data_IF_249720772367
#
_entry.id   IF_249720772367
#
_cell.length_a   1.000
_cell.length_b   1.000
_cell.length_c   1.000
_cell.angle_alpha   90.00
_cell.angle_beta   90.00
_cell.angle_gamma   90.00
#
_symmetry.space_group_name_H-M   'P 1'
#
loop_
_entity.id
_entity.type
_entity.pdbx_description
1 polymer ?
#
# COMPACT_ATOMS: atom_id res chain seq x y z
N UNK A 1 -30.57 16.49 5.97
CA UNK A 1 -29.87 17.42 5.63
C UNK A 1 -28.10 16.86 5.86
N UNK A 2 -27.17 17.01 4.75
CA UNK A 2 -26.09 15.99 5.13
C UNK A 2 -25.28 16.31 6.56
N UNK A 3 -25.12 15.02 7.35
CA UNK A 3 -24.22 14.42 8.15
C UNK A 3 -22.80 15.00 7.62
N UNK A 4 -22.62 15.89 8.07
CA UNK A 4 -20.65 16.19 8.39
C UNK A 4 -20.07 14.77 8.78
N UNK A 5 -19.71 14.79 8.13
CA UNK A 5 -18.08 13.29 8.73
C UNK A 5 -17.35 13.99 9.55
N UNK A 6 -17.86 13.53 10.97
CA UNK A 6 -17.22 13.50 12.13
C UNK A 6 -16.25 12.86 11.93
N UNK A 7 -14.81 13.16 11.04
CA UNK A 7 -13.96 12.47 10.51
C UNK A 7 -13.42 11.65 11.92
N UNK A 8 -13.97 10.41 12.08
CA UNK A 8 -13.83 9.18 13.28
C UNK A 8 -12.40 9.35 13.43
N UNK A 9 -11.67 10.71 14.02
CA UNK A 9 -10.50 10.39 14.32
C UNK A 9 -9.74 9.50 15.90
N UNK A 10 -9.44 8.13 14.76
CA UNK A 10 -9.05 6.89 15.84
C UNK A 10 -8.01 7.04 16.36
N UNK A 11 -7.89 6.97 17.84
CA UNK A 11 -6.64 7.17 18.46
C UNK A 11 -5.79 6.12 18.69
N UNK A 12 -4.24 6.36 18.24
CA UNK A 12 -3.25 5.44 18.28
C UNK A 12 -2.60 5.57 19.49
N UNK A 13 -3.04 4.77 20.19
CA UNK A 13 -2.02 4.34 21.71
C UNK A 13 -0.89 3.45 21.81
N UNK A 14 0.40 4.08 21.39
CA UNK A 14 1.94 3.52 21.69
C UNK A 14 2.39 3.31 22.66
N UNK A 15 3.18 2.24 23.34
CA UNK A 15 3.54 1.91 24.23
C UNK A 15 5.17 1.47 24.03
N UNK A 16 5.97 2.70 24.56
CA UNK A 16 7.48 2.77 24.18
C UNK A 16 8.02 3.05 25.45
N UNK A 17 9.51 2.63 25.73
CA UNK A 17 10.60 2.91 26.57
C UNK A 17 10.71 4.39 26.60
N UNK A 18 11.36 4.83 27.93
CA UNK A 18 11.25 5.99 27.89
C UNK A 18 13.39 6.83 27.38
N UNK A 19 13.67 5.56 27.26
CA UNK A 19 14.98 5.49 25.87
C UNK A 19 14.31 6.17 24.35
N UNK A 20 13.68 5.66 24.07
CA UNK A 20 13.04 6.12 22.96
C UNK A 20 12.25 7.20 22.52
N UNK A 21 11.14 7.35 23.56
CA UNK A 21 10.47 8.41 23.81
C UNK A 21 11.18 9.66 23.68
N UNK A 22 12.33 9.55 24.29
CA UNK A 22 13.50 11.18 24.35
C UNK A 22 14.25 11.04 23.18
N UNK A 23 14.54 9.82 22.44
CA UNK A 23 15.49 10.08 20.78
C UNK A 23 14.31 10.52 20.44
N UNK A 24 13.15 10.45 20.16
CA UNK A 24 11.51 10.66 19.54
C UNK A 24 11.09 12.08 19.66
N UNK A 25 11.25 12.35 20.70
CA UNK A 25 11.01 13.89 21.07
C UNK A 25 12.34 14.45 20.40
N UNK A 26 13.49 14.54 20.85
CA UNK A 26 14.67 15.30 20.43
C UNK A 26 14.38 15.44 18.61
N UNK A 27 14.21 13.98 18.36
CA UNK A 27 14.24 14.56 16.73
C UNK A 27 12.76 15.16 16.40
N UNK A 28 11.92 15.34 16.73
CA UNK A 28 10.69 16.45 16.51
C UNK A 28 11.34 17.83 16.79
N UNK A 29 11.98 18.03 18.29
CA UNK A 29 12.01 18.98 18.44
C UNK A 29 13.52 19.57 17.30
N UNK A 30 14.02 19.13 16.30
CA UNK A 30 15.06 19.21 15.81
C UNK A 30 14.81 19.17 14.36
N UNK A 31 13.09 18.60 14.27
CA UNK A 31 12.40 19.27 12.73
C UNK A 31 11.76 20.47 13.13
N UNK A 32 11.58 20.79 14.01
CA UNK A 32 10.20 22.04 14.24
C UNK A 32 8.98 21.47 14.72
N UNK A 33 8.77 20.00 14.50
CA UNK A 33 7.34 19.59 14.38
C UNK A 33 7.07 19.14 16.25
N UNK A 34 5.66 19.15 16.52
CA UNK A 34 5.23 18.29 17.48
C UNK A 34 5.68 16.81 17.84
N UNK A 35 6.01 15.55 18.29
CA UNK A 35 5.70 14.19 18.77
C UNK A 35 5.47 14.04 18.02
N UNK A 36 4.11 13.61 17.83
CA UNK A 36 2.88 13.25 17.12
C UNK A 36 2.65 13.33 15.33
N UNK A 37 2.80 14.57 15.14
CA UNK A 37 3.25 14.89 13.72
C UNK A 37 4.47 14.08 13.20
N UNK A 38 5.39 14.10 13.77
CA UNK A 38 6.86 13.52 13.36
C UNK A 38 6.59 12.32 13.62
N UNK A 39 6.14 11.69 14.67
CA UNK A 39 5.91 9.82 14.40
C UNK A 39 4.61 9.82 13.01
N UNK A 40 3.54 10.38 13.14
CA UNK A 40 2.83 9.74 12.13
C UNK A 40 3.54 10.19 10.92
N UNK A 41 3.57 11.31 10.43
CA UNK A 41 4.56 11.41 9.41
C UNK A 41 5.44 10.94 8.84
N UNK A 42 6.41 10.74 9.92
CA UNK A 42 7.51 9.30 9.76
C UNK A 42 6.57 8.08 9.29
N UNK A 43 5.71 7.28 10.10
CA UNK A 43 5.20 6.34 10.00
C UNK A 43 4.12 6.45 8.86
N UNK A 44 3.67 7.00 8.36
CA UNK A 44 2.67 6.87 7.10
C UNK A 44 4.12 6.83 5.93
N UNK A 45 4.83 7.62 5.52
CA UNK A 45 5.61 7.59 4.65
C UNK A 45 6.60 6.08 4.72
N UNK A 46 6.69 5.67 5.73
CA UNK A 46 7.18 4.00 5.84
C UNK A 46 5.90 3.08 5.21
N UNK A 47 4.54 3.54 5.75
CA UNK A 47 3.41 2.54 5.34
C UNK A 47 3.46 3.10 3.87
N UNK A 48 3.39 3.89 3.75
CA UNK A 48 3.23 3.83 1.91
C UNK A 48 4.53 2.77 1.18
N UNK A 49 5.69 3.15 1.33
CA UNK A 49 6.63 2.35 0.75
C UNK A 49 6.51 1.02 0.95
N UNK A 50 5.83 0.63 2.11
CA UNK A 50 5.65 -0.97 1.79
C UNK A 50 4.24 -1.62 1.28
N UNK A 51 3.36 -0.45 1.17
CA UNK A 51 2.14 -0.87 0.29
C UNK A 51 2.45 -0.82 -1.39
N UNK A 52 3.44 0.23 -1.69
CA UNK A 52 3.87 0.59 -2.78
C UNK A 52 4.96 -1.23 -3.51
N UNK A 53 5.68 -1.35 -2.49
CA UNK A 53 6.53 -2.71 -2.46
C UNK A 53 6.26 -3.56 -2.67
N UNK A 54 4.39 -3.88 -2.01
CA UNK A 54 3.82 -5.22 -2.49
C UNK A 54 2.79 -5.03 -3.56
N UNK A 55 2.39 -3.47 -4.06
CA UNK A 55 1.09 -3.52 -4.97
C UNK A 55 1.57 -3.30 -6.01
N UNK A 56 2.76 -3.02 -6.57
CA UNK A 56 3.28 -2.21 -7.95
C UNK A 56 4.43 -3.13 -8.58
N UNK A 57 4.04 -3.84 -9.04
CA UNK A 57 5.10 -4.46 -10.24
C UNK A 57 5.98 -3.49 -10.90
N UNK A 58 6.98 -3.80 -10.62
CA UNK A 58 8.19 -2.72 -11.34
C UNK A 58 8.32 -3.96 -12.77
N UNK A 59 8.36 -3.40 -14.21
CA UNK A 59 8.53 -4.69 -15.12
C UNK A 59 10.26 -3.62 -15.64
N UNK A 60 10.94 -4.48 -16.50
CA UNK A 60 11.53 -3.94 -17.21
C UNK A 60 11.37 -3.32 -18.13
N UNK A 61 11.99 -3.17 -19.00
CA UNK A 61 11.97 -2.41 -20.28
C UNK A 61 11.01 -3.92 -21.41
N UNK A 62 11.89 -4.46 -21.67
CA UNK A 62 11.60 -6.19 -21.63
C UNK A 62 10.59 -6.05 -21.58
N UNK A 63 10.16 -6.24 -20.24
CA UNK A 63 8.96 -7.06 -20.10
C UNK A 63 7.89 -5.89 -20.44
N UNK A 64 8.74 -5.01 -19.92
CA UNK A 64 6.70 -3.91 -20.49
C UNK A 64 6.54 -3.68 -21.94
N UNK A 65 7.23 -4.08 -22.98
CA UNK A 65 7.23 -3.72 -23.95
C UNK A 65 6.74 -5.10 -24.39
N UNK A 66 6.41 -6.51 -23.64
CA UNK A 66 6.04 -8.16 -24.04
C UNK A 66 4.51 -7.78 -23.44
N UNK A 67 4.24 -6.92 -21.88
CA UNK A 67 3.02 -7.11 -21.46
C UNK A 67 2.36 -5.82 -22.36
N UNK A 68 2.88 -4.94 -22.93
CA UNK A 68 2.03 -4.10 -24.12
C UNK A 68 1.70 -4.92 -25.50
N UNK A 69 2.35 -5.70 -26.06
CA UNK A 69 1.84 -6.55 -27.10
C UNK A 69 1.15 -7.60 -26.74
N UNK A 70 0.96 -8.29 -25.46
CA UNK A 70 -0.01 -8.90 -24.77
C UNK A 70 -1.26 -8.24 -24.59
N UNK A 71 -1.44 -7.19 -24.23
CA UNK A 71 -2.28 -6.24 -24.31
C UNK A 71 -3.67 -6.00 -25.81
N UNK A 72 -2.53 -5.16 -26.52
CA UNK A 72 -2.62 -5.10 -27.47
C UNK A 72 -3.18 -6.58 -28.47
N UNK A 73 -2.55 -7.08 -28.65
CA UNK A 73 -2.28 -8.85 -29.26
C UNK A 73 -2.96 -10.06 -28.67
N UNK A 74 -4.24 -9.80 -28.00
CA UNK A 74 -4.20 -10.54 -26.66
C UNK A 74 -4.42 -12.26 -27.15
N UNK A 75 -3.45 -13.05 -27.24
CA UNK A 75 -3.53 -14.54 -27.61
C UNK A 75 -4.88 -15.42 -27.27
N UNK A 76 -5.84 -16.46 -28.39
CA UNK A 76 -6.15 -17.37 -27.60
C UNK A 76 -6.09 -18.08 -26.41
N UNK A 77 -7.09 -18.62 -25.80
CA UNK A 77 -6.92 -19.35 -25.10
C UNK A 77 -6.40 -20.80 -25.24
N UNK A 78 -5.28 -21.17 -24.36
CA UNK A 78 -5.04 -22.48 -24.48
C UNK A 78 -6.06 -23.45 -24.40
N UNK A 79 -5.38 -24.71 -24.64
CA UNK A 79 -5.95 -25.96 -24.23
C UNK A 79 -6.53 -26.18 -22.74
N UNK A 80 -5.37 -25.95 -22.11
CA UNK A 80 -4.94 -26.05 -20.65
C UNK A 80 -5.99 -24.84 -19.78
N UNK A 81 -6.32 -23.61 -20.10
CA UNK A 81 -6.99 -23.07 -19.48
C UNK A 81 -8.61 -22.98 -20.11
N UNK A 82 -8.44 -23.36 -21.04
CA UNK A 82 -10.05 -23.63 -21.55
C UNK A 82 -10.65 -25.15 -20.91
N UNK A 83 -9.83 -25.46 -20.61
CA UNK A 83 -10.26 -26.67 -19.56
C UNK A 83 -10.58 -26.66 -18.22
N UNK A 84 -9.95 -25.84 -17.83
CA UNK A 84 -9.92 -25.01 -16.51
C UNK A 84 -11.19 -24.08 -16.14
N UNK A 85 -11.73 -23.06 -17.69
CA UNK A 85 -12.84 -22.49 -17.50
C UNK A 85 -13.72 -23.37 -17.18
N UNK A 86 -14.11 -24.27 -18.02
CA UNK A 86 -15.15 -25.17 -18.28
C UNK A 86 -15.26 -25.98 -16.71
N UNK A 87 -14.50 -26.24 -16.16
CA UNK A 87 -14.61 -26.97 -14.70
C UNK A 87 -14.74 -26.16 -13.83
N UNK A 88 -14.89 -24.56 -13.77
CA UNK A 88 -15.26 -23.53 -12.83
C UNK A 88 -16.47 -23.61 -12.00
N UNK A 89 -16.80 -24.45 -10.92
CA UNK A 89 -18.23 -24.48 -10.14
C UNK A 89 -18.78 -22.63 -10.58
N UNK A 90 -20.21 -23.28 -10.99
CA UNK A 90 -21.25 -21.52 -11.64
C UNK A 90 -20.89 -21.30 -9.96
N UNK A 91 -21.03 -20.18 -10.18
CA UNK A 91 -21.31 -19.04 -9.14
C UNK A 91 -23.12 -19.28 -8.40
N UNK A 92 -22.73 -20.11 -7.57
CA UNK A 92 -24.20 -19.83 -6.90
C UNK A 92 -25.02 -18.38 -6.38
#
# INVERSE_FOLDING_TARGET
MPKAVAEASERMNLRVKPEVKARLVRAAALRHTDLTEFVTRTALREAEAVIEEAERLTLSERDSLLVLDLLENPPPANAKLSAAIAAMPKKV
#
